data_IF_791495842161
#
_entry.id   IF_791495842161
#
_cell.length_a   1.000
_cell.length_b   1.000
_cell.length_c   1.000
_cell.angle_alpha   90.00
_cell.angle_beta   90.00
_cell.angle_gamma   90.00
#
_symmetry.space_group_name_H-M   'P 1'
#
loop_
_entity.id
_entity.type
_entity.pdbx_description
1 polymer ?
#
# COMPACT_ATOMS: atom_id res chain seq x y z
N UNK A 1 -9.86 -6.73 22.36
CA UNK A 1 -9.14 -5.80 21.69
C UNK A 1 -7.77 -6.13 22.36
N UNK A 2 -6.55 -6.60 21.06
CA UNK A 2 -5.43 -7.08 21.87
C UNK A 2 -4.66 -5.87 22.48
N UNK A 3 -4.82 -6.02 23.67
CA UNK A 3 -3.87 -5.54 24.89
C UNK A 3 -2.55 -5.56 24.68
N UNK A 4 -2.00 -5.94 23.58
CA UNK A 4 -0.15 -6.65 23.70
C UNK A 4 0.40 -5.27 23.48
N UNK A 5 1.23 -4.63 24.47
CA UNK A 5 2.20 -4.30 23.98
C UNK A 5 2.93 -4.01 22.46
N UNK A 6 3.16 -2.90 22.17
CA UNK A 6 3.60 -2.53 20.69
C UNK A 6 5.42 -1.81 20.89
N UNK A 7 5.95 -2.31 20.83
CA UNK A 7 7.50 -1.12 20.69
C UNK A 7 7.74 -0.60 19.11
N UNK A 8 7.74 0.63 19.02
CA UNK A 8 8.22 1.18 17.96
C UNK A 8 9.76 2.20 18.31
N UNK A 9 10.13 1.95 17.15
CA UNK A 9 11.39 3.00 17.27
C UNK A 9 11.82 3.53 15.87
N UNK A 10 11.91 5.02 15.96
CA UNK A 10 11.95 5.79 15.17
C UNK A 10 13.60 6.45 15.16
N UNK A 11 14.08 6.88 13.81
CA UNK A 11 15.41 7.38 14.18
C UNK A 11 15.19 9.11 13.55
N UNK A 12 13.86 9.39 12.99
CA UNK A 12 13.45 10.46 12.45
C UNK A 12 12.46 11.12 13.08
N UNK A 13 11.37 10.81 13.95
CA UNK A 13 10.10 11.13 14.81
C UNK A 13 10.79 11.90 15.65
N UNK A 14 10.42 12.73 16.59
CA UNK A 14 11.00 13.17 18.11
C UNK A 14 9.77 12.82 18.80
N UNK A 15 9.94 13.00 19.84
CA UNK A 15 8.79 12.17 20.90
C UNK A 15 8.05 13.09 20.70
N UNK A 16 8.14 14.40 20.68
CA UNK A 16 7.45 15.36 20.63
C UNK A 16 5.81 15.90 19.81
N UNK A 17 6.18 14.70 18.76
CA UNK A 17 5.43 14.66 17.66
C UNK A 17 3.63 14.41 18.07
N UNK A 18 2.41 14.55 18.52
CA UNK A 18 1.77 13.93 19.34
C UNK A 18 0.57 14.60 17.79
N UNK A 19 -0.19 12.99 17.38
CA UNK A 19 -1.03 13.35 16.45
C UNK A 19 -2.84 12.66 17.05
N UNK A 20 -3.53 13.61 16.78
CA UNK A 20 -4.87 13.01 17.02
C UNK A 20 -5.58 12.17 16.22
N UNK A 21 -6.14 10.96 16.74
CA UNK A 21 -6.80 9.90 16.15
C UNK A 21 -8.30 10.17 16.47
N UNK A 22 -9.52 9.95 15.55
CA UNK A 22 -10.66 9.86 15.53
C UNK A 22 -10.86 8.51 15.38
N UNK A 23 -11.05 7.65 16.43
CA UNK A 23 -11.54 5.85 16.32
C UNK A 23 -13.00 5.92 17.27
N UNK A 24 -13.18 4.62 16.49
CA UNK A 24 -14.51 4.22 17.08
C UNK A 24 -14.12 3.06 18.33
N UNK A 25 -14.38 3.74 19.55
CA UNK A 25 -14.00 2.79 20.78
C UNK A 25 -15.83 1.71 21.05
N UNK A 26 -15.21 0.60 20.95
CA UNK A 26 -16.05 -0.67 21.73
C UNK A 26 -16.47 -0.24 22.46
N UNK A 27 -16.03 -0.39 23.61
CA UNK A 27 -15.99 0.18 25.25
C UNK A 27 -17.29 0.88 25.26
N UNK A 28 -17.44 2.01 24.57
CA UNK A 28 -17.83 3.37 24.97
C UNK A 28 -18.93 3.39 23.72
N UNK A 29 -19.05 2.22 22.77
CA UNK A 29 -19.72 2.43 21.44
C UNK A 29 -20.20 4.30 21.05
N UNK A 30 -18.82 4.86 21.33
CA UNK A 30 -19.02 6.12 20.58
C UNK A 30 -17.34 6.27 19.72
N UNK A 31 -17.41 7.18 19.35
CA UNK A 31 -16.02 7.66 18.61
C UNK A 31 -15.52 9.01 19.74
N UNK A 32 -14.33 8.42 19.74
CA UNK A 32 -13.29 9.25 20.46
C UNK A 32 -12.41 9.70 20.05
N UNK A 33 -11.59 10.83 20.03
CA UNK A 33 -10.87 11.56 19.75
C UNK A 33 -9.44 11.45 20.54
N UNK A 34 -8.50 10.62 20.67
CA UNK A 34 -7.42 10.11 21.07
C UNK A 34 -6.24 10.98 20.72
N UNK A 35 -5.11 11.25 21.63
CA UNK A 35 -4.05 11.93 21.46
C UNK A 35 -2.97 10.50 20.87
N UNK A 36 -2.64 10.54 19.82
CA UNK A 36 -1.37 9.09 19.83
C UNK A 36 0.08 9.76 19.58
N UNK A 37 1.40 8.98 19.62
CA UNK A 37 2.63 9.31 19.41
C UNK A 37 2.14 9.26 17.58
N UNK A 38 3.03 10.16 17.11
CA UNK A 38 3.21 10.17 15.43
C UNK A 38 3.76 9.22 14.73
N UNK A 39 4.80 8.75 15.41
CA UNK A 39 5.49 7.38 14.71
C UNK A 39 4.30 6.45 14.91
N UNK A 40 3.22 6.04 14.98
CA UNK A 40 2.35 5.18 15.02
C UNK A 40 1.56 5.25 13.50
N UNK A 41 1.10 6.73 12.76
CA UNK A 41 0.69 7.49 12.20
C UNK A 41 1.73 7.24 10.78
N UNK A 42 2.80 7.35 11.20
CA UNK A 42 3.95 7.03 9.97
C UNK A 42 4.39 5.71 10.12
N UNK A 43 3.67 4.59 11.04
CA UNK A 43 4.39 3.39 11.02
C UNK A 43 2.84 3.33 10.15
N UNK A 44 1.88 3.06 10.22
CA UNK A 44 0.57 2.85 9.34
C UNK A 44 0.69 3.57 8.41
N UNK A 45 1.21 4.82 7.95
CA UNK A 45 1.10 5.20 6.63
C UNK A 45 2.05 4.35 6.22
N UNK A 46 3.29 4.19 5.97
CA UNK A 46 4.38 2.85 5.35
C UNK A 46 3.90 1.91 4.99
N UNK A 47 3.50 1.46 6.07
CA UNK A 47 3.03 -0.33 6.21
C UNK A 47 2.01 -0.27 4.78
N UNK A 48 1.21 0.58 4.62
CA UNK A 48 0.23 0.56 3.59
C UNK A 48 0.42 0.59 2.15
N UNK A 49 2.16 1.14 2.42
CA UNK A 49 3.09 1.02 0.74
C UNK A 49 3.61 -0.21 0.63
N UNK A 50 3.98 -1.46 1.60
CA UNK A 50 4.01 -2.74 0.73
C UNK A 50 2.82 -3.74 0.97
N UNK A 51 1.70 -3.39 1.86
CA UNK A 51 0.93 -4.01 1.65
C UNK A 51 -0.02 -3.98 0.20
N UNK A 52 0.28 -2.65 -0.68
CA UNK A 52 -0.58 -2.08 -1.66
C UNK A 52 0.56 -3.31 -2.94
N UNK A 53 1.67 -3.21 -2.65
CA UNK A 53 2.67 -4.22 -3.35
C UNK A 53 2.18 -5.59 -3.79
N UNK A 54 2.17 -5.83 -2.71
CA UNK A 54 1.78 -7.36 -2.13
C UNK A 54 0.48 -7.84 -2.97
N UNK A 55 -0.19 -7.13 -2.77
CA UNK A 55 -1.69 -7.09 -3.18
C UNK A 55 -1.75 -7.06 -4.94
N UNK A 56 -1.08 -6.49 -4.92
CA UNK A 56 -0.90 -5.66 -6.41
C UNK A 56 -0.06 -7.18 -6.97
N UNK A 57 1.05 -7.76 -6.36
CA UNK A 57 1.24 -9.25 -6.93
C UNK A 57 0.66 -10.46 -6.91
N UNK A 58 -0.37 -10.16 -6.06
CA UNK A 58 -1.84 -11.35 -5.57
C UNK A 58 -2.73 -10.99 -7.00
N UNK A 59 -2.84 -10.40 -6.97
CA UNK A 59 -4.09 -10.14 -8.42
C UNK A 59 -3.14 -10.20 -9.65
N UNK A 60 -2.27 -10.02 -9.93
CA UNK A 60 -1.97 -10.37 -11.29
C UNK A 60 -0.37 -11.77 -11.12
N UNK A 61 -0.84 -12.16 -10.26
CA UNK A 61 0.22 -13.43 -10.09
C UNK A 61 0.31 -14.29 -11.51
N UNK A 62 1.27 -14.11 -11.93
CA UNK A 62 1.92 -15.45 -13.01
C UNK A 62 2.17 -16.94 -12.58
N UNK A 63 1.18 -17.42 -12.78
CA UNK A 63 1.22 -18.98 -12.08
C UNK A 63 2.63 -19.56 -13.29
N UNK A 64 3.88 -19.46 -12.90
CA UNK A 64 4.69 -20.32 -13.74
C UNK A 64 5.13 -21.86 -12.95
N UNK A 65 4.63 -22.85 -13.76
CA UNK A 65 4.81 -23.95 -13.32
C UNK A 65 6.38 -24.63 -13.69
N UNK A 66 7.34 -23.39 -12.97
CA UNK A 66 8.40 -23.78 -13.12
C UNK A 66 8.90 -23.58 -11.64
N UNK A 67 10.22 -24.98 -11.48
CA UNK A 67 11.32 -25.38 -9.96
C UNK A 67 12.36 -24.06 -10.28
N UNK A 68 12.33 -23.44 -11.14
CA UNK A 68 13.70 -22.22 -11.62
C UNK A 68 13.35 -21.16 -10.28
N UNK A 69 13.39 -20.84 -9.34
CA UNK A 69 13.50 -19.67 -8.75
C UNK A 69 13.24 -18.36 -9.28
N UNK A 70 14.71 -17.77 -10.42
CA UNK A 70 15.35 -16.99 -10.91
C UNK A 70 13.96 -16.36 -12.33
N UNK A 71 13.58 -17.77 -12.54
CA UNK A 71 11.99 -17.59 -13.13
C UNK A 71 11.12 -16.91 -13.38
N UNK A 72 10.76 -17.31 -11.61
CA UNK A 72 9.67 -16.62 -10.34
C UNK A 72 10.09 -15.19 -10.72
N UNK A 73 11.40 -14.65 -10.50
CA UNK A 73 11.48 -13.28 -9.78
C UNK A 73 11.95 -12.70 -11.00
N UNK A 74 12.13 -13.37 -11.99
CA UNK A 74 11.89 -11.81 -13.36
C UNK A 74 10.94 -11.86 -13.63
N UNK A 75 9.83 -12.55 -14.22
CA UNK A 75 8.16 -12.52 -14.05
C UNK A 75 7.93 -11.82 -13.15
N UNK A 76 8.20 -11.67 -11.51
CA UNK A 76 8.03 -10.92 -11.14
C UNK A 76 8.10 -9.64 -11.21
N UNK A 77 9.62 -8.99 -11.27
CA UNK A 77 9.89 -8.15 -11.62
C UNK A 77 9.08 -7.55 -12.98
N UNK A 78 9.17 -7.82 -13.78
CA UNK A 78 8.16 -7.91 -15.52
C UNK A 78 6.54 -6.55 -14.77
N UNK A 79 6.11 -8.15 -13.74
CA UNK A 79 4.70 -7.42 -13.27
C UNK A 79 4.90 -6.42 -12.50
N UNK A 80 5.61 -6.30 -11.85
CA UNK A 80 5.80 -4.89 -11.13
C UNK A 80 6.14 -3.84 -12.19
N UNK A 81 6.89 -3.69 -12.88
CA UNK A 81 7.20 -2.98 -14.13
C UNK A 81 6.01 -2.36 -15.06
N UNK A 82 4.72 -3.66 -15.38
CA UNK A 82 3.94 -2.96 -15.92
C UNK A 82 3.06 -2.33 -14.97
N UNK A 83 2.90 -2.57 -14.02
CA UNK A 83 1.80 -2.08 -12.43
C UNK A 83 2.47 -0.65 -12.60
N UNK A 84 3.49 -0.51 -12.64
CA UNK A 84 4.26 0.69 -12.48
C UNK A 84 4.22 1.44 -13.34
N UNK A 85 3.88 1.28 -14.46
CA UNK A 85 3.91 1.65 -16.44
C UNK A 85 2.08 2.25 -15.91
N UNK A 86 1.28 1.27 -15.75
CA UNK A 86 0.12 1.87 -15.69
C UNK A 86 -0.39 2.83 -13.97
N UNK A 87 0.31 2.47 -13.40
CA UNK A 87 0.12 4.23 -12.69
C UNK A 87 0.89 5.32 -12.64
N UNK A 88 1.88 5.08 -13.47
CA UNK A 88 2.18 6.51 -14.10
C UNK A 88 0.90 7.06 -15.48
N UNK A 89 0.81 6.09 -16.66
CA UNK A 89 -0.02 6.23 -17.36
C UNK A 89 -1.43 6.70 -16.79
N UNK A 90 -2.27 6.35 -15.44
CA UNK A 90 -2.80 7.34 -14.70
C UNK A 90 -2.78 8.25 -14.46
N UNK A 91 -1.70 8.74 -13.90
CA UNK A 91 -1.01 9.70 -13.25
C UNK A 91 -1.18 10.78 -14.28
N UNK A 92 -0.36 10.29 -15.24
CA UNK A 92 -0.43 11.40 -16.84
C UNK A 92 -1.78 11.28 -17.88
N UNK A 93 -2.69 10.61 -17.45
CA UNK A 93 -3.85 10.54 -17.45
C UNK A 93 -5.02 11.71 -17.02
N UNK A 94 -4.84 11.52 -15.50
CA UNK A 94 -5.59 12.56 -14.46
C UNK A 94 -4.89 14.24 -14.95
N UNK A 95 -3.31 14.07 -15.15
CA UNK A 95 -2.62 15.52 -15.08
C UNK A 95 -3.95 15.74 -17.04
N UNK A 96 -3.64 15.18 -17.41
CA UNK A 96 -4.56 15.85 -19.18
C UNK A 96 -5.83 15.78 -19.21
N UNK A 97 -6.11 15.36 -17.83
CA UNK A 97 -8.21 15.56 -17.89
C UNK A 97 -8.82 14.68 -18.92
N UNK A 98 -7.96 13.13 -19.60
CA UNK A 98 -8.61 12.14 -20.01
C UNK A 98 -10.35 11.27 -19.72
N UNK A 99 -11.42 11.78 -20.35
CA UNK A 99 -12.36 11.15 -19.42
C UNK A 99 -12.45 9.51 -19.78
N UNK A 100 -11.68 8.80 -19.58
CA UNK A 100 -11.46 7.30 -19.70
C UNK A 100 -10.31 6.82 -19.55
N UNK A 101 -10.12 6.29 -18.46
CA UNK A 101 -8.53 5.41 -18.44
C UNK A 101 -8.86 4.08 -18.71
N UNK A 102 -8.14 3.27 -19.40
CA UNK A 102 -7.95 1.99 -19.14
C UNK A 102 -7.71 1.80 -17.29
N UNK A 103 -8.68 0.23 -17.34
CA UNK A 103 -8.21 -0.56 -16.11
C UNK A 103 -6.76 -1.45 -16.51
N UNK A 104 -6.01 -1.84 -15.32
CA UNK A 104 -5.14 -2.36 -15.45
C UNK A 104 -5.08 -4.07 -16.23
N UNK A 105 -6.02 -4.66 -16.24
CA UNK A 105 -6.68 -5.28 -17.33
C UNK A 105 -6.02 -5.31 -18.45
N UNK A 106 -6.67 -4.43 -19.03
CA UNK A 106 -6.94 -3.86 -20.38
C UNK A 106 -5.75 -3.02 -21.04
N UNK A 107 -5.06 -2.34 -19.67
CA UNK A 107 -3.81 -1.72 -19.99
C UNK A 107 -2.79 -2.96 -21.05
N UNK A 108 -3.10 -4.01 -19.37
CA UNK A 108 -1.99 -5.04 -19.98
C UNK A 108 -2.15 -6.32 -21.23
N UNK A 109 -3.74 -5.97 -21.61
CA UNK A 109 -4.23 -6.80 -22.87
C UNK A 109 -3.79 -5.84 -24.21
N UNK A 110 -4.05 -4.58 -23.65
CA UNK A 110 -3.65 -3.37 -24.95
C UNK A 110 -2.50 -2.98 -25.72
N UNK A 111 -1.37 -4.04 -25.33
CA UNK A 111 0.40 -4.49 -26.42
C UNK A 111 0.58 -5.69 -26.50
#
# INVERSE_FOLDING_TARGET
MDSRTVTLASNFIAIEDEDSVHHWNKAEKCHVDEIRPAVINAYNHSMGGVDKVDFQISLYRTTIRSRKWTLRMTFHIMNLAVVNAWLEYRRDADKQNLPKQLDLLDFTQSH
#
